data_IF_877696717962
#
_entry.id   IF_877696717962
#
_cell.length_a   1.000
_cell.length_b   1.000
_cell.length_c   1.000
_cell.angle_alpha   90.00
_cell.angle_beta   90.00
_cell.angle_gamma   90.00
#
_symmetry.space_group_name_H-M   'P 1'
#
loop_
_entity.id
_entity.type
_entity.pdbx_description
1 polymer ?
#
# COMPACT_ATOMS: atom_id res chain seq x y z
N UNK A 1 40.74 28.12 -30.01
CA UNK A 1 40.84 26.63 -30.27
C UNK A 1 40.48 25.85 -29.65
N UNK A 2 38.95 25.20 -29.42
CA UNK A 2 38.22 24.46 -28.75
C UNK A 2 39.27 22.93 -27.99
N UNK A 3 39.33 22.73 -27.02
CA UNK A 3 40.25 21.86 -26.49
C UNK A 3 39.12 21.14 -26.63
N UNK A 4 38.73 19.93 -27.73
CA UNK A 4 37.90 18.35 -27.18
C UNK A 4 38.47 17.78 -25.96
N UNK A 5 37.92 17.40 -24.77
CA UNK A 5 38.32 16.66 -23.96
C UNK A 5 38.31 15.14 -24.44
N UNK A 6 39.74 14.57 -24.56
CA UNK A 6 39.58 13.12 -25.01
C UNK A 6 38.35 12.82 -24.09
N UNK A 7 37.58 11.63 -24.51
CA UNK A 7 36.61 10.77 -23.91
C UNK A 7 37.04 9.39 -23.10
N UNK A 8 37.66 9.72 -21.91
CA UNK A 8 37.87 8.56 -21.50
C UNK A 8 36.27 7.68 -21.13
N UNK A 9 36.48 6.37 -21.91
CA UNK A 9 35.17 5.68 -22.21
C UNK A 9 35.33 4.20 -20.96
N UNK A 10 34.23 4.01 -20.30
CA UNK A 10 34.23 2.94 -18.80
C UNK A 10 32.93 2.08 -19.69
N UNK A 11 32.89 0.97 -18.95
CA UNK A 11 31.75 -0.05 -19.01
C UNK A 11 30.63 0.48 -17.69
N UNK A 12 29.54 -0.03 -17.99
CA UNK A 12 28.34 0.67 -17.13
C UNK A 12 28.59 -0.51 -16.09
N UNK A 13 28.53 -0.26 -14.66
CA UNK A 13 28.76 -1.20 -14.09
C UNK A 13 26.66 -2.36 -13.60
N UNK A 14 26.33 -1.77 -14.28
CA UNK A 14 24.85 -1.78 -14.62
C UNK A 14 23.99 -3.03 -15.64
N UNK A 15 24.58 -2.67 -17.11
CA UNK A 15 24.12 -2.97 -18.07
C UNK A 15 25.25 -3.68 -19.00
N UNK A 16 26.78 -3.03 -18.09
CA UNK A 16 28.06 -3.69 -19.47
C UNK A 16 27.84 -2.80 -20.47
N UNK A 17 27.30 -1.84 -20.60
CA UNK A 17 27.50 -0.91 -22.00
C UNK A 17 28.37 0.03 -21.80
N UNK A 18 29.15 0.37 -23.19
CA UNK A 18 30.27 1.28 -22.88
C UNK A 18 29.85 3.09 -23.25
N UNK A 19 30.41 3.93 -21.59
CA UNK A 19 29.79 4.86 -21.69
C UNK A 19 31.04 5.65 -21.77
N UNK A 20 30.12 7.05 -21.48
CA UNK A 20 31.82 8.21 -20.64
C UNK A 20 32.08 8.30 -19.74
N UNK A 21 32.86 8.14 -19.32
CA UNK A 21 33.45 8.10 -18.09
C UNK A 21 33.10 9.39 -16.81
N UNK A 22 32.57 10.62 -17.87
CA UNK A 22 32.14 11.65 -17.07
C UNK A 22 30.94 11.95 -16.47
N UNK A 23 29.92 10.84 -17.05
CA UNK A 23 28.67 10.55 -17.46
C UNK A 23 28.09 9.65 -15.72
N UNK A 24 26.97 11.55 -15.49
CA UNK A 24 26.73 11.16 -14.08
C UNK A 24 25.28 9.68 -14.01
N UNK A 25 24.93 9.44 -15.38
CA UNK A 25 23.83 8.71 -15.50
C UNK A 25 23.85 8.03 -16.56
N UNK A 26 23.89 6.71 -16.67
CA UNK A 26 24.14 5.91 -17.79
C UNK A 26 23.01 5.99 -19.08
N UNK A 27 23.47 6.71 -20.05
CA UNK A 27 22.54 6.62 -21.35
C UNK A 27 21.81 5.46 -21.77
N UNK A 28 21.92 4.31 -21.46
CA UNK A 28 21.23 3.05 -22.07
C UNK A 28 20.51 2.01 -21.37
N UNK A 29 20.96 2.08 -19.69
CA UNK A 29 19.94 1.72 -18.78
C UNK A 29 19.31 2.99 -17.75
N UNK A 30 19.89 3.91 -18.26
CA UNK A 30 19.28 4.93 -17.08
C UNK A 30 19.40 4.73 -15.81
N UNK A 31 20.64 3.94 -15.39
CA UNK A 31 21.58 3.81 -13.56
C UNK A 31 22.18 5.21 -13.47
N UNK A 32 21.79 5.21 -12.04
CA UNK A 32 22.90 6.65 -11.73
C UNK A 32 24.17 6.14 -10.78
N UNK A 33 24.92 6.39 -11.71
CA UNK A 33 26.63 6.01 -11.61
C UNK A 33 27.23 6.47 -10.38
N UNK A 34 26.88 7.79 -10.36
CA UNK A 34 27.65 8.88 -9.22
C UNK A 34 27.22 8.33 -7.94
N UNK A 35 27.65 7.64 -6.68
CA UNK A 35 27.53 7.32 -5.24
C UNK A 35 26.92 8.79 -4.94
N UNK A 36 27.59 9.71 -5.03
CA UNK A 36 26.92 10.90 -4.04
C UNK A 36 25.45 11.74 -5.04
N UNK A 37 24.97 11.51 -6.18
CA UNK A 37 23.66 11.97 -6.36
C UNK A 37 22.87 10.73 -6.06
N UNK A 38 23.13 9.43 -6.22
CA UNK A 38 22.35 8.57 -5.40
C UNK A 38 22.14 8.30 -4.22
N UNK A 39 22.55 8.96 -3.14
CA UNK A 39 22.64 8.80 -1.92
C UNK A 39 21.12 10.50 -1.64
N UNK A 40 21.87 10.88 -2.64
CA UNK A 40 21.04 12.67 -2.50
C UNK A 40 19.06 11.94 -3.17
N UNK A 41 19.17 11.72 -4.52
CA UNK A 41 18.06 10.37 -4.65
C UNK A 41 17.04 9.65 -3.80
N UNK A 42 18.10 9.11 -2.87
CA UNK A 42 17.73 8.40 -1.91
C UNK A 42 17.05 9.07 -0.47
N UNK A 43 17.73 10.11 -0.23
CA UNK A 43 16.97 10.91 0.88
C UNK A 43 15.89 11.91 0.11
N UNK A 44 15.84 12.44 -1.00
CA UNK A 44 14.83 13.00 -1.58
C UNK A 44 13.38 12.17 -1.69
N UNK A 45 14.15 10.98 -1.85
CA UNK A 45 12.58 10.13 -2.65
C UNK A 45 11.90 9.70 -0.99
N UNK A 46 12.82 9.14 -0.02
CA UNK A 46 11.93 8.79 1.19
C UNK A 46 11.35 10.18 1.79
N UNK A 47 12.04 11.48 1.75
CA UNK A 47 11.24 12.92 2.15
C UNK A 47 10.31 13.27 0.85
N UNK A 48 10.19 12.50 -0.12
CA UNK A 48 8.93 13.19 -0.40
C UNK A 48 8.10 11.67 -1.27
N UNK A 49 8.37 10.70 -0.57
CA UNK A 49 7.02 9.27 -0.40
C UNK A 49 5.95 9.82 0.35
N UNK A 50 5.12 10.23 -0.39
CA UNK A 50 3.85 9.97 -0.30
C UNK A 50 3.54 8.37 -0.25
N UNK A 51 3.99 7.75 1.47
CA UNK A 51 2.49 6.35 1.58
C UNK A 51 1.74 6.01 -0.16
N UNK A 52 2.18 5.25 -0.93
CA UNK A 52 1.10 5.16 -2.11
C UNK A 52 0.07 4.05 -1.38
N UNK A 53 -1.09 4.61 -1.36
CA UNK A 53 -2.55 4.06 -0.66
C UNK A 53 -3.21 3.32 -2.55
N UNK A 54 -3.18 2.32 -2.43
CA UNK A 54 -4.20 1.87 -3.67
C UNK A 54 -5.17 2.03 -2.79
N UNK A 55 -6.27 2.12 -4.06
CA UNK A 55 -7.52 1.77 -4.11
C UNK A 55 -8.28 2.33 -5.41
N UNK A 56 -8.76 1.68 -6.21
CA UNK A 56 -9.94 1.38 -6.83
C UNK A 56 -10.17 0.49 -7.71
N UNK A 57 -11.40 -0.32 -7.67
CA UNK A 57 -11.58 -1.79 -8.27
C UNK A 57 -12.89 -2.12 -7.69
N UNK A 58 -13.01 -1.89 -6.13
CA UNK A 58 -14.21 -3.38 -5.82
C UNK A 58 -15.36 -2.91 -5.32
N UNK A 59 -15.97 -1.84 -5.79
CA UNK A 59 -16.56 -0.95 -4.83
C UNK A 59 -17.99 -0.95 -5.50
N UNK A 60 -18.55 -1.02 -6.95
CA UNK A 60 -19.04 -0.56 -7.56
C UNK A 60 -20.25 -2.15 -7.83
N UNK A 61 -19.89 -3.58 -7.20
CA UNK A 61 -20.79 -4.41 -7.17
C UNK A 61 -21.92 -4.68 -6.04
N UNK A 62 -21.64 -4.08 -5.09
CA UNK A 62 -22.33 -4.65 -4.00
C UNK A 62 -22.70 -3.20 -3.16
N UNK A 63 -23.81 -2.40 -3.76
CA UNK A 63 -24.70 -1.58 -3.16
C UNK A 63 -25.89 -2.62 -3.12
N UNK A 64 -25.56 -3.97 -2.13
CA UNK A 64 -26.85 -4.62 -1.03
C UNK A 64 -25.94 -4.70 -0.25
N UNK A 65 -25.38 -3.65 0.81
CA UNK A 65 -25.42 -3.86 1.61
C UNK A 65 -25.14 -1.43 2.58
N UNK A 66 -25.73 -1.39 2.35
CA UNK A 66 -26.31 -0.48 3.47
C UNK A 66 -25.32 0.82 3.89
N UNK A 67 -25.58 1.89 3.51
CA UNK A 67 -25.18 3.27 4.18
C UNK A 67 -23.75 3.88 3.69
N UNK A 68 -24.18 4.74 2.60
CA UNK A 68 -23.13 6.32 2.74
C UNK A 68 -23.92 7.11 2.24
N UNK A 69 -24.48 8.25 2.13
CA UNK A 69 -24.40 9.61 1.40
C UNK A 69 -24.52 11.00 2.21
N UNK A 70 -23.69 11.56 1.93
CA UNK A 70 -23.08 12.98 3.04
C UNK A 70 -21.69 13.22 2.98
N UNK A 71 -21.43 13.65 1.57
CA UNK A 71 -19.72 14.24 1.68
C UNK A 71 -19.75 15.57 1.99
N UNK A 72 -18.19 15.47 2.64
CA UNK A 72 -17.36 16.70 2.72
C UNK A 72 -16.29 16.78 3.80
N UNK A 73 -14.96 17.07 2.94
CA UNK A 73 -13.11 17.22 3.16
C UNK A 73 -13.17 15.68 3.83
N UNK A 74 -12.25 15.69 3.27
CA UNK A 74 -11.46 14.07 3.94
C UNK A 74 -10.44 14.68 5.65
N UNK A 75 -11.52 14.42 6.45
CA UNK A 75 -10.45 14.48 7.60
C UNK A 75 -10.31 12.90 8.26
N UNK A 76 -9.39 12.33 8.25
CA UNK A 76 -8.87 10.66 8.62
C UNK A 76 -9.35 10.55 10.28
N UNK A 77 -10.73 9.92 9.77
CA UNK A 77 -11.82 9.51 10.95
C UNK A 77 -11.52 8.35 11.67
N UNK A 78 -10.57 8.72 12.51
CA UNK A 78 -10.23 7.87 13.59
C UNK A 78 -11.19 6.61 13.36
N UNK A 79 -10.52 5.29 13.13
CA UNK A 79 -11.57 4.06 12.62
C UNK A 79 -12.08 3.79 14.22
N UNK A 80 -13.48 3.89 14.37
CA UNK A 80 -13.87 3.61 15.75
C UNK A 80 -14.56 2.37 15.85
N UNK A 81 -13.33 1.32 16.69
CA UNK A 81 -12.74 0.72 17.14
C UNK A 81 -14.09 0.35 18.13
N UNK A 82 -14.86 1.15 19.01
CA UNK A 82 -15.43 1.31 19.90
C UNK A 82 -16.77 0.65 19.01
N UNK A 83 -17.10 1.44 18.28
CA UNK A 83 -18.55 1.03 17.28
C UNK A 83 -18.44 -0.04 17.26
N UNK A 84 -17.20 -0.62 16.00
CA UNK A 84 -17.12 -2.25 15.93
C UNK A 84 -17.48 -3.09 16.73
N UNK A 85 -16.28 -2.79 18.15
CA UNK A 85 -16.67 -3.62 19.23
C UNK A 85 -18.31 -3.94 19.85
N UNK A 86 -18.98 -2.46 19.73
CA UNK A 86 -20.53 -2.51 20.36
C UNK A 86 -21.50 -3.71 19.07
N UNK A 87 -21.08 -3.21 18.27
CA UNK A 87 -21.68 -4.08 17.55
C UNK A 87 -21.81 -5.16 17.24
N UNK A 88 -20.47 -5.72 17.58
CA UNK A 88 -20.02 -6.99 17.48
C UNK A 88 -20.90 -7.84 18.47
N UNK A 89 -20.94 -7.03 19.99
CA UNK A 89 -20.92 -7.74 21.11
C UNK A 89 -22.47 -7.75 21.08
N UNK A 90 -23.43 -6.69 20.06
CA UNK A 90 -24.92 -6.74 20.22
C UNK A 90 -24.98 -8.02 19.38
N UNK A 91 -24.93 -8.04 18.22
CA UNK A 91 -24.76 -9.26 17.68
C UNK A 91 -24.53 -10.25 17.91
N UNK A 92 -23.38 -10.43 18.62
CA UNK A 92 -22.81 -11.82 18.95
C UNK A 92 -23.81 -12.26 20.22
N UNK A 93 -24.02 -11.46 21.09
CA UNK A 93 -24.88 -11.82 22.34
C UNK A 93 -26.28 -11.49 21.94
N UNK A 94 -26.98 -10.79 20.63
CA UNK A 94 -28.52 -11.37 19.88
C UNK A 94 -28.41 -12.91 19.59
N UNK A 95 -27.24 -13.37 18.79
CA UNK A 95 -27.59 -14.62 18.64
C UNK A 95 -27.28 -16.09 19.90
N UNK A 96 -26.23 -15.57 20.80
CA UNK A 96 -26.46 -16.73 22.37
C UNK A 96 -27.79 -16.59 22.72
N UNK A 97 -28.78 -15.89 22.74
CA UNK A 97 -30.07 -16.66 23.06
C UNK A 97 -30.20 -17.54 21.73
N UNK A 98 -30.21 -17.44 20.98
CA UNK A 98 -30.77 -18.53 20.05
C UNK A 98 -30.44 -20.15 19.42
N UNK A 99 -28.32 -19.21 20.14
CA UNK A 99 -27.38 -21.13 20.54
C UNK A 99 -28.41 -21.61 21.92
N UNK A 100 -28.44 -20.46 23.09
CA UNK A 100 -29.05 -21.36 23.73
C UNK A 100 -30.68 -22.22 24.45
N UNK A 101 -31.24 -21.34 23.25
CA UNK A 101 -32.58 -21.75 23.32
C UNK A 101 -32.22 -23.21 22.38
N UNK A 102 -31.47 -23.40 21.15
CA UNK A 102 -31.13 -24.52 20.81
C UNK A 102 -30.52 -25.55 21.50
N UNK A 103 -29.47 -25.25 22.05
CA UNK A 103 -28.80 -25.94 23.57
C UNK A 103 -30.39 -26.79 24.34
N UNK A 104 -31.09 -25.87 24.65
CA UNK A 104 -32.01 -26.62 25.79
C UNK A 104 -33.16 -27.07 25.46
N UNK A 105 -33.45 -27.08 23.64
CA UNK A 105 -34.41 -28.04 23.23
C UNK A 105 -33.61 -29.10 22.25
N UNK A 106 -32.40 -28.80 22.82
CA UNK A 106 -31.63 -29.95 21.70
C UNK A 106 -31.73 -31.50 22.61
N UNK A 107 -32.53 -31.92 21.85
CA UNK A 107 -32.64 -33.33 22.28
C UNK A 107 -31.96 -34.48 22.24
N UNK A 108 -31.20 -34.75 23.80
CA UNK A 108 -30.14 -35.65 23.63
C UNK A 108 -30.27 -36.82 23.58
N UNK A 109 -31.43 -37.61 22.83
CA UNK A 109 -31.29 -38.63 21.91
C UNK A 109 -30.72 -38.93 20.68
N UNK A 110 -30.75 -37.89 20.12
CA UNK A 110 -29.95 -37.83 18.80
C UNK A 110 -28.76 -37.33 18.19
N UNK A 111 -27.99 -36.80 19.20
CA UNK A 111 -26.53 -36.17 19.19
C UNK A 111 -25.91 -36.37 20.53
N UNK A 112 -25.33 -37.02 20.40
CA UNK A 112 -24.09 -37.33 21.87
C UNK A 112 -23.81 -35.82 22.46
#
# INVERSE_FOLDING_TARGET
MQETPSVATIECPYCSEVINAKSRKCRHCGEILDPQMRELELLKSQRNSPNVFMNAGGAAAAASSASSSGGEGSLLRRFPHWIHILIAIVTGGLWFPVYLLMYLFRNKRYYY
#
